data_IF_318031990754
#
_entry.id   IF_318031990754
#
_cell.length_a   1.000
_cell.length_b   1.000
_cell.length_c   1.000
_cell.angle_alpha   90.00
_cell.angle_beta   90.00
_cell.angle_gamma   90.00
#
_symmetry.space_group_name_H-M   'P 1'
#
loop_
_entity.id
_entity.type
_entity.pdbx_description
1 polymer ?
#
# COMPACT_ATOMS: atom_id res chain seq x y z
N UNK A 1 -0.21 -1.66 17.13
CA UNK A 1 -0.20 -2.20 15.60
C UNK A 1 -1.32 -3.06 15.90
N UNK A 2 -2.44 -3.60 14.59
CA UNK A 2 -3.51 -4.00 14.69
C UNK A 2 -3.26 -5.65 15.08
N UNK A 3 -4.39 -6.43 15.52
CA UNK A 3 -3.93 -7.88 15.78
C UNK A 3 -3.73 -8.28 14.35
N UNK A 4 -4.98 -8.35 13.30
CA UNK A 4 -4.74 -9.00 12.44
C UNK A 4 -3.28 -8.81 11.56
N UNK A 5 -2.56 -7.69 11.48
CA UNK A 5 -1.88 -6.86 11.36
C UNK A 5 -0.79 -7.88 11.42
N UNK A 6 -0.36 -8.33 12.47
CA UNK A 6 0.60 -8.96 13.59
C UNK A 6 0.53 -10.61 12.81
N UNK A 7 -0.47 -10.95 12.92
CA UNK A 7 -1.20 -12.19 12.63
C UNK A 7 -0.29 -12.33 11.17
N UNK A 8 -0.91 -11.78 10.44
CA UNK A 8 -0.46 -12.02 8.97
C UNK A 8 0.67 -11.81 8.39
N UNK A 9 1.75 -10.90 9.00
CA UNK A 9 2.75 -10.60 9.05
C UNK A 9 3.72 -11.51 9.26
N UNK A 10 3.18 -12.77 10.70
CA UNK A 10 3.93 -13.98 11.00
C UNK A 10 3.23 -14.84 10.33
N UNK A 11 2.80 -15.17 9.55
CA UNK A 11 2.04 -16.03 8.32
C UNK A 11 2.39 -16.11 7.06
N UNK A 12 2.54 -14.53 6.53
CA UNK A 12 2.98 -13.63 5.13
C UNK A 12 2.03 -14.28 4.22
N UNK A 13 0.52 -14.11 4.21
CA UNK A 13 -0.41 -14.99 4.01
C UNK A 13 -1.23 -14.18 3.01
N UNK A 14 -2.37 -14.52 2.21
CA UNK A 14 -3.43 -14.08 1.35
C UNK A 14 -4.76 -13.51 2.25
N UNK A 15 -5.61 -12.44 2.10
CA UNK A 15 -6.75 -13.14 2.97
C UNK A 15 -7.61 -12.75 1.50
N UNK A 16 -8.41 -14.07 1.58
CA UNK A 16 -9.15 -13.96 0.58
C UNK A 16 -10.77 -13.91 1.22
N UNK A 17 -11.89 -12.75 0.39
CA UNK A 17 -13.00 -12.48 0.83
C UNK A 17 -13.85 -12.49 -0.08
N UNK A 18 -14.77 -13.21 0.23
CA UNK A 18 -15.88 -14.11 -0.79
C UNK A 18 -17.06 -13.79 -0.20
N UNK A 19 -18.09 -12.95 -0.55
CA UNK A 19 -19.73 -13.50 -0.16
C UNK A 19 -20.64 -14.11 -0.15
N UNK A 20 -21.35 -14.37 1.04
CA UNK A 20 -22.56 -15.32 1.24
C UNK A 20 -23.55 -15.03 0.84
N UNK A 21 -24.17 -15.79 -0.23
CA UNK A 21 -25.03 -15.13 -1.61
C UNK A 21 -26.58 -15.69 -0.73
N UNK A 22 -27.42 -15.06 -0.20
CA UNK A 22 -28.52 -15.37 0.40
C UNK A 22 -29.83 -15.11 -0.53
N UNK A 23 -30.93 -16.07 -1.05
CA UNK A 23 -31.55 -15.95 -1.99
C UNK A 23 -32.67 -14.29 -1.67
N UNK A 24 -32.88 -14.67 -0.78
CA UNK A 24 -34.33 -13.21 -0.35
C UNK A 24 -33.02 -12.09 0.02
N UNK A 25 -32.03 -11.97 -0.11
CA UNK A 25 -31.38 -10.58 0.20
C UNK A 25 -31.08 -9.97 -0.76
N UNK A 26 -31.32 -8.89 -1.86
CA UNK A 26 -31.07 -8.37 -3.09
C UNK A 26 -30.07 -7.61 -2.72
N UNK A 27 -29.24 -7.75 -3.95
CA UNK A 27 -27.77 -7.39 -4.40
C UNK A 27 -27.59 -5.77 -4.58
N UNK A 28 -26.66 -5.27 -4.55
CA UNK A 28 -26.83 -3.42 -5.71
C UNK A 28 -26.52 -4.29 -6.94
N UNK A 29 -25.95 -5.07 -7.27
CA UNK A 29 -25.76 -5.56 -8.63
C UNK A 29 -26.71 -6.39 -8.79
N UNK A 30 -27.60 -6.30 -9.69
CA UNK A 30 -28.52 -7.40 -9.69
C UNK A 30 -28.30 -8.57 -10.52
N UNK A 31 -27.18 -8.34 -12.05
CA UNK A 31 -26.24 -8.68 -12.90
C UNK A 31 -25.72 -10.11 -11.71
N UNK A 32 -25.03 -10.12 -10.37
CA UNK A 32 -24.22 -10.85 -9.94
C UNK A 32 -24.46 -11.97 -9.27
N UNK A 33 -24.91 -13.00 -10.34
CA UNK A 33 -25.76 -14.29 -9.64
C UNK A 33 -24.62 -15.15 -9.01
N UNK A 34 -23.11 -15.03 -9.11
CA UNK A 34 -22.30 -16.08 -8.21
C UNK A 34 -21.30 -14.81 -7.74
N UNK A 35 -20.75 -15.66 -6.72
CA UNK A 35 -19.61 -14.88 -5.71
C UNK A 35 -18.54 -14.51 -6.34
N UNK A 36 -17.83 -13.73 -5.92
CA UNK A 36 -16.93 -12.81 -6.36
C UNK A 36 -15.64 -12.98 -5.23
N UNK A 37 -14.88 -13.67 -5.71
CA UNK A 37 -13.63 -13.97 -4.39
C UNK A 37 -12.13 -12.51 -4.95
N UNK A 38 -11.88 -12.05 -3.62
CA UNK A 38 -10.84 -11.01 -3.77
C UNK A 38 -9.95 -11.71 -3.05
N UNK A 39 -8.72 -11.56 -3.41
CA UNK A 39 -7.52 -11.67 -2.95
C UNK A 39 -6.92 -10.23 -2.75
N UNK A 40 -6.59 -9.81 -1.63
CA UNK A 40 -5.95 -8.92 -1.02
C UNK A 40 -4.75 -9.05 -0.73
N UNK A 41 -3.07 -8.86 -2.01
CA UNK A 41 -2.10 -8.76 -1.16
C UNK A 41 -2.10 -7.44 0.12
N UNK A 42 -1.51 -8.43 0.67
CA UNK A 42 -1.31 -7.57 2.27
C UNK A 42 -0.58 -7.07 2.71
N UNK A 43 0.71 -6.83 1.90
CA UNK A 43 2.11 -6.14 2.33
C UNK A 43 2.79 -5.16 1.84
N UNK A 44 3.56 -4.56 2.04
CA UNK A 44 3.95 -3.52 1.84
C UNK A 44 3.21 -2.06 1.29
N UNK A 45 3.93 -1.35 -0.27
CA UNK A 45 2.93 -0.27 -0.55
C UNK A 45 2.32 0.85 0.40
N UNK A 46 1.52 1.74 0.29
CA UNK A 46 1.18 2.62 1.11
C UNK A 46 1.17 1.87 2.80
N UNK A 47 0.93 0.77 2.56
CA UNK A 47 0.88 0.23 4.13
C UNK A 47 2.26 0.38 4.88
N UNK A 48 3.59 0.45 3.93
CA UNK A 48 4.92 0.60 4.65
C UNK A 48 5.68 1.56 3.73
N UNK A 49 4.27 2.62 3.50
CA UNK A 49 5.48 3.87 3.09
C UNK A 49 5.55 4.82 3.74
N UNK A 50 7.28 5.61 3.87
CA UNK A 50 7.27 6.68 4.87
C UNK A 50 6.93 8.17 4.03
N UNK A 51 6.37 8.25 4.89
CA UNK A 51 5.48 9.87 4.54
C UNK A 51 6.16 10.98 5.55
N UNK A 52 6.76 12.55 4.66
CA UNK A 52 7.01 13.17 5.45
C UNK A 52 6.26 14.63 4.40
N UNK A 53 5.88 15.66 5.82
CA UNK A 53 5.24 16.78 5.34
C UNK A 53 6.33 18.26 5.34
N UNK A 54 6.50 18.22 4.15
CA UNK A 54 8.38 19.40 3.63
C UNK A 54 7.74 20.76 3.78
N UNK A 55 8.28 21.18 4.77
CA UNK A 55 8.11 22.69 5.51
C UNK A 55 8.88 23.81 5.05
N UNK A 56 9.49 23.65 3.58
CA UNK A 56 10.33 24.74 3.28
C UNK A 56 10.64 24.12 1.71
N UNK A 57 11.36 25.45 1.03
CA UNK A 57 11.82 24.44 -0.48
C UNK A 57 13.51 23.96 -0.04
N UNK A 58 13.73 22.73 -1.22
CA UNK A 58 14.36 21.73 -1.27
C UNK A 58 14.26 20.81 -2.22
N UNK A 59 14.95 20.10 -2.52
CA UNK A 59 15.05 18.96 -3.17
C UNK A 59 14.80 17.66 -2.42
N UNK A 60 13.70 16.80 -2.88
CA UNK A 60 13.55 15.02 -2.28
C UNK A 60 14.28 14.33 -3.68
N UNK A 61 15.22 13.35 -3.16
CA UNK A 61 15.55 12.61 -3.31
C UNK A 61 15.71 10.92 -2.50
N UNK A 62 15.69 10.27 -3.52
CA UNK A 62 15.49 8.22 -3.08
C UNK A 62 16.90 8.12 -3.42
N UNK A 63 17.37 7.50 -2.37
CA UNK A 63 18.82 7.01 -2.84
C UNK A 63 18.40 5.45 -1.96
N UNK A 64 19.13 4.84 -3.23
CA UNK A 64 19.26 3.30 -2.80
C UNK A 64 20.81 3.01 -2.98
N UNK A 65 21.14 2.20 -2.12
CA UNK A 65 22.05 1.67 -1.03
C UNK A 65 21.72 -0.15 -1.39
N UNK A 66 22.58 -0.60 -2.69
CA UNK A 66 22.89 -2.15 -2.41
C UNK A 66 24.09 -2.54 -1.39
N UNK A 67 23.59 -3.62 -1.48
CA UNK A 67 24.73 -4.45 -0.20
C UNK A 67 25.80 -4.90 -1.10
N UNK A 68 26.74 -5.19 -0.69
CA UNK A 68 28.25 -5.32 -1.53
C UNK A 68 28.56 -4.84 -2.24
N UNK A 69 27.66 -3.58 -2.92
CA UNK A 69 28.47 -2.82 -3.76
C UNK A 69 28.32 -1.40 -3.63
N UNK A 70 29.20 -0.73 -4.70
CA UNK A 70 29.63 0.64 -4.27
C UNK A 70 28.85 1.65 -5.13
N UNK A 71 27.97 1.15 -5.81
CA UNK A 71 27.00 2.09 -6.82
C UNK A 71 25.97 2.16 -6.06
N UNK A 72 25.53 3.44 -5.62
CA UNK A 72 24.16 4.15 -5.23
C UNK A 72 23.83 4.67 -6.50
N UNK A 73 22.40 4.20 -6.07
CA UNK A 73 21.59 5.03 -7.51
C UNK A 73 20.35 6.02 -6.46
N UNK A 74 20.76 7.25 -7.44
CA UNK A 74 20.09 8.59 -6.45
C UNK A 74 18.97 8.86 -7.58
N UNK A 75 17.74 8.95 -7.44
CA UNK A 75 16.59 9.49 -7.94
C UNK A 75 16.10 10.85 -7.42
N UNK A 76 16.17 12.05 -8.14
CA UNK A 76 15.35 13.09 -8.07
C UNK A 76 14.09 12.89 -8.18
N UNK A 77 13.32 13.19 -6.97
CA UNK A 77 11.87 13.14 -7.11
C UNK A 77 11.35 13.92 -7.18
N UNK A 78 11.23 15.27 -6.79
CA UNK A 78 10.71 16.35 -6.18
C UNK A 78 11.86 17.70 -6.11
N UNK A 79 11.58 18.83 -6.75
CA UNK A 79 12.17 20.21 -5.83
C UNK A 79 10.78 20.97 -5.64
N UNK A 80 10.77 20.80 -4.04
CA UNK A 80 9.77 21.43 -3.74
C UNK A 80 10.23 23.25 -3.83
N UNK A 81 9.37 24.17 -4.45
CA UNK A 81 9.82 25.49 -4.21
C UNK A 81 9.10 26.54 -2.76
N UNK A 82 8.23 25.93 -2.14
CA UNK A 82 7.86 26.18 -1.05
C UNK A 82 7.12 25.16 0.23
N UNK A 83 6.52 25.57 1.56
CA UNK A 83 6.05 24.52 2.33
C UNK A 83 4.60 24.11 2.22
N UNK A 84 4.26 22.51 2.35
CA UNK A 84 3.01 22.43 2.23
C UNK A 84 2.68 21.20 1.09
N UNK A 85 3.89 20.82 0.69
CA UNK A 85 3.68 19.57 0.11
C UNK A 85 3.74 18.02 0.88
N UNK A 86 3.70 17.54 0.71
CA UNK A 86 3.48 15.70 1.47
C UNK A 86 3.82 15.05 0.39
N UNK A 87 4.91 14.31 0.56
CA UNK A 87 6.14 13.20 -0.20
C UNK A 87 6.16 11.96 0.63
#
# INVERSE_FOLDING_TARGET
KSPNGTIRNILNGIVFREPIICKNVPRLVSGWTKPICFGRHGFGDQYQATDAVIKGAGKLKLIFLPEGKDEKTELEVFNFTGAGGVA
#
